data_IF_997968327082
#
_entry.id   IF_997968327082
#
_cell.length_a   1.000
_cell.length_b   1.000
_cell.length_c   1.000
_cell.angle_alpha   90.00
_cell.angle_beta   90.00
_cell.angle_gamma   90.00
#
_symmetry.space_group_name_H-M   'P 1'
#
loop_
_entity.id
_entity.type
_entity.pdbx_description
1 polymer ?
#
# COMPACT_ATOMS: atom_id res chain seq x y z
N UNK A 1 18.11 2.47 -16.22
CA UNK A 1 19.06 1.62 -15.67
C UNK A 1 18.21 0.92 -15.44
N UNK A 2 19.23 -0.65 -15.29
CA UNK A 2 18.40 -2.18 -15.38
C UNK A 2 18.00 -2.16 -13.85
N UNK A 3 16.66 -1.95 -13.66
CA UNK A 3 16.43 -1.97 -12.15
C UNK A 3 16.20 -3.42 -11.43
N UNK A 4 17.34 -4.06 -10.89
CA UNK A 4 17.20 -5.87 -10.62
C UNK A 4 16.10 -5.92 -9.42
N UNK A 5 16.36 -4.42 -8.58
CA UNK A 5 15.10 -5.48 -7.80
C UNK A 5 13.99 -4.83 -7.99
N UNK A 6 13.27 -4.11 -8.97
CA UNK A 6 11.65 -4.26 -9.69
C UNK A 6 11.53 -5.34 -10.39
N UNK A 7 12.84 -5.97 -10.89
CA UNK A 7 12.48 -7.59 -11.76
C UNK A 7 12.34 -8.47 -10.84
N UNK A 8 12.77 -8.31 -9.37
CA UNK A 8 12.75 -9.50 -8.60
C UNK A 8 10.89 -8.97 -8.20
N UNK A 9 10.99 -8.29 -7.94
CA UNK A 9 9.54 -7.85 -7.23
C UNK A 9 8.34 -8.16 -8.79
N UNK A 10 8.66 -7.94 -9.76
CA UNK A 10 7.55 -8.81 -11.09
C UNK A 10 7.43 -10.34 -10.80
N UNK A 11 8.75 -10.59 -10.92
CA UNK A 11 9.00 -12.41 -10.15
C UNK A 11 8.01 -13.01 -9.15
N UNK A 12 7.94 -12.18 -8.29
CA UNK A 12 7.08 -12.41 -6.61
C UNK A 12 5.39 -11.79 -7.49
N UNK A 13 5.65 -11.00 -7.83
CA UNK A 13 3.85 -10.78 -8.11
C UNK A 13 3.23 -11.56 -9.45
N UNK A 14 4.32 -12.46 -10.41
CA UNK A 14 4.06 -13.30 -10.99
C UNK A 14 4.09 -14.55 -10.42
N UNK A 15 4.11 -14.86 -9.21
CA UNK A 15 4.36 -16.34 -8.33
C UNK A 15 5.43 -16.83 -9.46
N UNK A 16 6.49 -16.56 -10.39
CA UNK A 16 7.68 -17.18 -10.88
C UNK A 16 8.62 -17.57 -10.35
N UNK A 17 8.56 -17.57 -8.27
CA UNK A 17 9.75 -17.75 -7.73
C UNK A 17 9.07 -18.40 -6.50
N UNK A 18 9.93 -20.09 -6.48
CA UNK A 18 9.47 -20.86 -5.72
C UNK A 18 9.69 -19.51 -3.82
N UNK A 19 8.79 -20.03 -2.68
CA UNK A 19 8.45 -19.55 -1.58
C UNK A 19 9.52 -19.11 -0.83
N UNK A 20 10.39 -20.20 -0.51
CA UNK A 20 11.90 -20.05 -0.10
C UNK A 20 12.56 -18.88 -1.06
N UNK A 21 12.92 -18.86 -1.97
CA UNK A 21 13.59 -17.74 -2.80
C UNK A 21 12.84 -16.33 -1.95
N UNK A 22 11.58 -16.43 -2.53
CA UNK A 22 11.25 -15.24 -2.06
C UNK A 22 11.24 -14.74 -0.36
N UNK A 23 10.91 -15.75 0.39
CA UNK A 23 11.82 -15.39 1.90
C UNK A 23 13.15 -14.99 1.82
N UNK A 24 14.14 -15.80 1.35
CA UNK A 24 15.00 -15.41 1.77
C UNK A 24 15.34 -13.92 0.64
N UNK A 25 14.70 -13.95 0.13
CA UNK A 25 15.23 -12.00 -1.01
C UNK A 25 14.85 -11.33 0.51
N UNK A 26 13.68 -11.24 0.56
CA UNK A 26 13.00 -10.04 1.83
C UNK A 26 13.51 -9.95 3.40
N UNK A 27 14.12 -10.97 3.03
CA UNK A 27 15.40 -11.56 4.57
C UNK A 27 16.06 -10.41 4.07
N UNK A 28 16.74 -10.69 3.19
CA UNK A 28 18.15 -10.14 2.87
C UNK A 28 17.69 -8.51 2.75
N UNK A 29 16.75 -8.36 1.97
CA UNK A 29 16.71 -6.65 2.35
C UNK A 29 16.46 -5.48 3.44
N UNK A 30 15.43 -6.53 4.20
CA UNK A 30 15.63 -6.13 5.78
C UNK A 30 17.11 -6.11 6.46
N UNK A 31 17.77 -7.24 6.26
CA UNK A 31 19.03 -7.50 6.91
C UNK A 31 19.84 -6.22 6.63
N UNK A 32 19.89 -6.22 5.04
CA UNK A 32 20.91 -4.85 4.64
C UNK A 32 20.26 -3.69 4.79
N UNK A 33 19.12 -3.33 5.38
CA UNK A 33 18.45 -1.74 5.34
C UNK A 33 18.33 -1.42 3.74
N UNK A 34 16.40 -1.48 3.87
CA UNK A 34 16.08 -0.96 2.54
C UNK A 34 16.53 0.57 1.78
N UNK A 35 16.50 0.22 0.27
CA UNK A 35 16.83 2.10 0.40
C UNK A 35 15.95 2.25 -0.17
N UNK A 36 15.90 3.74 -0.10
CA UNK A 36 14.47 4.67 -1.17
C UNK A 36 14.48 4.22 -2.84
N UNK A 37 15.15 3.69 -3.50
CA UNK A 37 15.19 3.19 -4.54
C UNK A 37 14.91 1.95 -4.65
N UNK A 38 15.38 0.83 -3.23
CA UNK A 38 14.33 -0.21 -3.53
C UNK A 38 13.26 -0.19 -3.11
N UNK A 39 13.05 0.73 -2.43
CA UNK A 39 11.00 0.54 -2.29
C UNK A 39 10.52 1.56 -3.22
N UNK A 40 10.90 2.16 -4.07
CA UNK A 40 10.73 2.99 -5.07
C UNK A 40 10.19 2.00 -6.11
N UNK A 41 11.34 0.80 -6.20
CA UNK A 41 11.44 0.21 -7.40
C UNK A 41 10.03 -1.21 -7.26
N UNK A 42 10.06 -1.79 -5.94
CA UNK A 42 9.04 -2.19 -5.21
C UNK A 42 7.73 -2.18 -5.51
N UNK A 43 7.47 -0.98 -4.91
CA UNK A 43 6.81 -0.15 -5.37
C UNK A 43 6.03 0.20 -6.83
N UNK A 44 6.42 0.56 -7.77
CA UNK A 44 6.74 0.97 -9.06
C UNK A 44 6.29 -0.71 -9.81
N UNK A 45 7.06 -1.95 -9.59
CA UNK A 45 6.42 -3.03 -9.59
C UNK A 45 4.73 -3.69 -9.30
N UNK A 46 4.60 -3.20 -8.04
CA UNK A 46 2.84 -3.54 -7.20
C UNK A 46 2.25 -2.63 -8.31
N UNK A 47 2.50 -1.43 -8.53
CA UNK A 47 1.38 -0.28 -9.76
C UNK A 47 1.76 -1.20 -10.93
N UNK A 48 2.47 -1.95 -11.33
CA UNK A 48 2.04 -2.37 -13.03
C UNK A 48 1.37 -3.66 -13.01
N UNK A 49 1.17 -4.33 -11.71
CA UNK A 49 0.52 -5.43 -11.31
C UNK A 49 -0.53 -5.08 -10.83
N UNK A 50 -1.44 -3.82 -10.37
CA UNK A 50 -2.59 -3.39 -9.75
C UNK A 50 -3.86 -3.48 -10.89
N UNK A 51 -4.86 -3.80 -10.10
CA UNK A 51 -6.19 -3.54 -11.34
C UNK A 51 -6.26 -2.16 -11.40
N UNK A 52 -6.32 -1.56 -12.31
CA UNK A 52 -6.59 0.08 -13.04
C UNK A 52 -7.60 0.87 -13.09
N UNK A 53 -7.76 1.30 -11.95
CA UNK A 53 -8.91 2.20 -11.79
C UNK A 53 -9.12 3.51 -13.05
N UNK A 54 -9.97 3.00 -13.64
CA UNK A 54 -9.97 3.98 -15.13
C UNK A 54 -11.01 5.56 -14.54
N UNK A 55 -10.29 5.66 -14.25
CA UNK A 55 -10.36 7.26 -14.13
C UNK A 55 -10.42 9.21 -15.09
N UNK A 56 -10.59 10.17 -14.93
CA UNK A 56 -10.29 11.02 -15.68
C UNK A 56 -8.94 11.74 -14.85
N UNK A 57 -7.70 12.28 -16.03
CA UNK A 57 -7.20 12.64 -15.17
C UNK A 57 -7.03 13.59 -14.54
N UNK A 58 -7.95 14.75 -14.88
CA UNK A 58 -7.93 15.69 -14.37
C UNK A 58 -8.57 15.38 -12.83
N UNK A 59 -9.31 14.25 -12.52
CA UNK A 59 -9.45 13.81 -11.51
C UNK A 59 -8.42 13.44 -10.76
N UNK A 60 -7.77 12.53 -11.14
CA UNK A 60 -6.24 12.15 -10.48
C UNK A 60 -5.37 12.67 -9.94
N UNK A 61 -5.14 14.04 -10.43
CA UNK A 61 -4.14 15.20 -10.09
C UNK A 61 -4.79 15.88 -8.81
N UNK A 62 -6.43 15.28 -8.63
CA UNK A 62 -7.17 16.10 -7.07
C UNK A 62 -6.95 15.14 -6.23
N UNK A 63 -6.82 13.62 -6.57
CA UNK A 63 -6.73 12.90 -5.74
C UNK A 63 -5.84 12.89 -4.50
N UNK A 64 -6.45 12.88 -3.19
CA UNK A 64 -6.02 12.43 -1.70
C UNK A 64 -5.56 11.10 -1.47
N UNK A 65 -4.65 10.88 -0.79
CA UNK A 65 -5.02 9.04 -0.13
C UNK A 65 -4.36 9.78 1.06
N UNK A 66 -5.15 9.47 2.44
CA UNK A 66 -4.61 9.08 3.88
C UNK A 66 -4.56 8.21 4.52
N UNK A 67 -3.11 7.39 4.18
CA UNK A 67 -3.08 5.85 4.94
C UNK A 67 -1.94 5.90 5.48
N UNK A 68 -1.40 4.58 6.16
CA UNK A 68 -0.80 4.43 7.06
C UNK A 68 -0.15 2.94 6.73
N UNK A 69 1.13 2.47 7.34
CA UNK A 69 1.69 1.13 6.80
C UNK A 69 1.02 0.30 7.83
N UNK A 70 0.19 0.74 8.80
CA UNK A 70 0.41 0.02 9.75
C UNK A 70 1.11 -0.78 10.48
N UNK A 71 0.77 -1.89 11.83
CA UNK A 71 1.85 -2.35 12.60
C UNK A 71 2.28 -1.81 13.48
N UNK A 72 2.48 -0.40 13.92
CA UNK A 72 2.58 0.27 14.84
C UNK A 72 2.18 -0.10 16.35
N UNK A 73 2.13 -1.08 16.62
CA UNK A 73 1.08 -1.48 18.01
C UNK A 73 0.32 -0.10 18.59
N UNK A 74 0.00 0.27 17.95
CA UNK A 74 -0.37 2.26 19.01
C UNK A 74 -1.68 1.73 19.75
N UNK A 75 -2.39 0.54 19.16
CA UNK A 75 -3.93 0.43 19.09
C UNK A 75 -5.15 1.34 19.77
N UNK A 76 -4.62 2.83 18.20
CA UNK A 76 -5.23 3.69 18.22
C UNK A 76 -6.57 3.12 17.46
N UNK A 77 -7.53 3.95 17.43
CA UNK A 77 -8.49 3.94 16.31
C UNK A 77 -8.36 3.74 15.01
N UNK A 78 -9.11 3.83 14.75
CA UNK A 78 -9.62 3.96 12.87
C UNK A 78 -8.86 5.48 12.48
N UNK A 79 -7.71 6.37 13.24
CA UNK A 79 -7.90 7.25 12.69
C UNK A 79 -7.47 8.02 10.93
N UNK A 80 -7.03 7.74 10.30
CA UNK A 80 -6.77 7.91 9.13
C UNK A 80 -7.66 7.63 8.40
N UNK A 81 -8.48 6.97 8.66
CA UNK A 81 -10.15 6.60 7.96
C UNK A 81 -10.88 7.74 8.50
N UNK A 82 -11.13 7.91 9.85
CA UNK A 82 -11.75 8.99 10.22
C UNK A 82 -11.11 10.36 9.85
N UNK A 83 -10.19 10.66 9.31
CA UNK A 83 -9.43 12.10 9.01
C UNK A 83 -10.08 12.04 7.36
N UNK A 84 -9.64 10.75 6.80
CA UNK A 84 -10.25 10.46 5.31
C UNK A 84 -11.47 10.94 5.09
N UNK A 85 -12.17 10.95 6.05
CA UNK A 85 -13.79 11.12 5.88
C UNK A 85 -13.98 12.95 6.24
N UNK A 86 -13.49 13.52 7.13
CA UNK A 86 -13.16 14.68 7.60
C UNK A 86 -12.16 15.42 6.10
N UNK A 87 -11.76 15.18 5.73
CA UNK A 87 -10.75 15.59 3.92
C UNK A 87 -12.00 15.79 3.68
N UNK A 88 -12.79 14.36 3.30
CA UNK A 88 -13.65 14.70 1.98
C UNK A 88 -15.10 15.90 2.26
N UNK A 89 -15.76 15.42 3.45
CA UNK A 89 -16.10 16.47 4.04
C UNK A 89 -16.27 18.14 3.90
N UNK A 90 -14.67 18.29 3.94
CA UNK A 90 -14.07 19.81 3.64
C UNK A 90 -13.94 19.80 2.19
N UNK A 91 -14.43 19.11 0.88
CA UNK A 91 -14.81 19.31 -0.08
C UNK A 91 -13.28 19.07 -1.04
N UNK A 92 -12.16 18.18 -0.23
CA UNK A 92 -11.08 17.77 -1.45
C UNK A 92 -11.59 16.25 -1.53
N UNK A 93 -11.63 15.44 -2.58
CA UNK A 93 -11.23 14.77 -3.73
C UNK A 93 -10.47 13.71 -2.72
N UNK A 94 -10.75 12.20 -2.33
CA UNK A 94 -9.97 11.11 -1.65
C UNK A 94 -10.46 9.78 -2.06
N UNK A 95 -9.15 9.00 -2.36
CA UNK A 95 -9.30 8.38 -2.32
C UNK A 95 -8.27 7.50 -1.76
N UNK A 96 -8.84 6.58 -0.96
CA UNK A 96 -8.02 6.22 0.33
C UNK A 96 -7.39 4.79 -0.07
N UNK A 97 -6.53 4.57 0.26
CA UNK A 97 -6.02 2.87 0.10
C UNK A 97 -6.31 2.35 1.55
N UNK A 98 -6.83 1.19 1.48
CA UNK A 98 -7.43 0.42 2.97
C UNK A 98 -7.21 -1.17 2.61
N UNK A 99 -7.16 -1.87 3.89
CA UNK A 99 -7.15 -3.44 4.01
C UNK A 99 -8.16 -3.14 5.29
N UNK A 100 -8.15 -4.87 5.49
CA UNK A 100 -8.79 -5.38 6.54
C UNK A 100 -7.37 -5.52 8.03
N UNK A 101 -8.17 -5.58 8.87
CA UNK A 101 -6.64 -5.82 10.03
C UNK A 101 -6.39 -6.71 9.67
N UNK A 102 -4.78 -6.97 10.50
CA UNK A 102 -4.13 -8.18 10.32
C UNK A 102 -3.46 -8.00 12.17
N UNK A 103 -3.36 -7.38 12.64
CA UNK A 103 -2.45 -6.59 14.16
C UNK A 103 -2.99 -6.07 14.72
N UNK A 104 -4.26 -5.08 14.27
CA UNK A 104 -4.91 -4.59 15.42
C UNK A 104 -6.77 -4.91 15.03
N UNK A 105 -7.09 -3.79 16.38
CA UNK A 105 -8.70 -4.50 16.69
C UNK A 105 -9.71 -4.35 15.41
N UNK A 106 -9.05 -3.57 14.39
CA UNK A 106 -10.35 -2.90 13.46
C UNK A 106 -9.31 -2.43 12.61
N UNK A 107 -9.27 -2.64 11.01
CA UNK A 107 -8.69 -2.51 9.81
C UNK A 107 -10.10 -0.65 9.41
N UNK A 108 -9.20 -0.35 8.17
CA UNK A 108 -9.85 0.73 7.26
C UNK A 108 -11.14 -0.28 6.54
N UNK A 109 -10.87 -1.06 6.23
CA UNK A 109 -12.13 -1.61 5.38
C UNK A 109 -12.99 -1.93 6.34
N UNK A 110 -12.48 -2.85 7.61
CA UNK A 110 -13.73 -3.17 8.97
C UNK A 110 -14.48 -2.11 9.25
N UNK A 111 -13.75 -1.01 9.48
CA UNK A 111 -14.32 -0.22 9.87
C UNK A 111 -15.19 0.42 8.92
N UNK A 112 -15.20 0.73 7.60
CA UNK A 112 -16.34 1.18 6.56
C UNK A 112 -17.21 0.26 6.33
N UNK A 113 -17.21 -1.12 6.65
CA UNK A 113 -17.75 -1.97 6.60
C UNK A 113 -19.24 -2.44 7.08
N UNK A 114 -18.75 -1.66 8.86
CA UNK A 114 -19.61 -1.99 9.19
C UNK A 114 -20.45 -0.57 9.77
N UNK A 115 -20.28 0.56 9.01
CA UNK A 115 -20.73 1.91 8.84
C UNK A 115 -21.65 1.85 7.23
N UNK A 116 -21.26 0.91 6.59
CA UNK A 116 -22.50 -0.06 5.60
C UNK A 116 -21.52 0.45 4.38
#
# INVERSE_FOLDING_TARGET
MFNKTKLKFDDIFENRLPEEEVRNYLIKLYENGETAEDIASAASAMREHLIPLNIPYTLKEELIDNCGTGGDKSNSFNISTTVAIVIAACGSKVAKHGNRSITSNSGSADMLEHLG
#
